data_IF_391003266652
#
_entry.id   IF_391003266652
#
_cell.length_a   1.000
_cell.length_b   1.000
_cell.length_c   1.000
_cell.angle_alpha   90.00
_cell.angle_beta   90.00
_cell.angle_gamma   90.00
#
_symmetry.space_group_name_H-M   'P 1'
#
loop_
_entity.id
_entity.type
_entity.pdbx_description
1 polymer ?
#
# COMPACT_ATOMS: atom_id res chain seq x y z
N UNK A 1 -5.84 -26.01 -2.34
CA UNK A 1 -5.90 -25.27 -0.85
C UNK A 1 -7.12 -25.01 -1.93
N UNK A 2 -8.56 -25.47 -1.63
CA UNK A 2 -9.97 -25.36 -2.14
C UNK A 2 -10.64 -24.17 -1.36
N UNK A 3 -10.88 -23.18 -2.54
CA UNK A 3 -11.85 -21.61 -2.12
C UNK A 3 -12.98 -22.43 -2.35
N UNK A 4 -13.81 -22.72 -1.44
CA UNK A 4 -15.37 -22.86 -1.63
C UNK A 4 -15.92 -21.45 -1.60
N UNK A 5 -16.85 -21.34 -2.68
CA UNK A 5 -17.49 -20.07 -2.92
C UNK A 5 -18.86 -20.11 -1.96
N UNK A 6 -19.58 -19.22 -1.43
CA UNK A 6 -20.65 -19.36 -1.21
C UNK A 6 -21.34 -18.19 -1.99
N UNK A 7 -22.49 -18.70 -2.90
CA UNK A 7 -22.77 -17.93 -4.15
C UNK A 7 -24.22 -17.76 -3.25
N UNK A 8 -23.61 -16.07 -2.81
CA UNK A 8 -24.51 -15.25 -2.70
C UNK A 8 -24.27 -13.88 -2.53
N UNK A 9 -23.66 -13.07 -3.01
CA UNK A 9 -23.56 -11.75 -2.90
C UNK A 9 -22.89 -10.99 -4.31
N UNK A 10 -23.65 -10.14 -4.89
CA UNK A 10 -22.56 -9.21 -5.65
C UNK A 10 -21.45 -8.68 -5.19
N UNK A 11 -20.34 -9.53 -4.99
CA UNK A 11 -19.29 -9.46 -4.62
C UNK A 11 -18.17 -9.46 -5.67
N UNK A 12 -18.18 -7.90 -6.16
CA UNK A 12 -16.97 -7.63 -7.24
C UNK A 12 -15.90 -8.45 -7.53
N UNK A 13 -16.30 -9.62 -8.47
CA UNK A 13 -15.17 -10.99 -8.63
C UNK A 13 -14.68 -10.06 -9.91
N UNK A 14 -12.99 -9.89 -9.66
CA UNK A 14 -11.55 -9.59 -10.38
C UNK A 14 -11.91 -10.76 -11.46
N UNK A 15 -12.33 -9.91 -12.84
CA UNK A 15 -11.86 -10.65 -13.84
C UNK A 15 -10.71 -11.42 -14.18
N UNK A 16 -10.31 -12.35 -15.15
CA UNK A 16 -9.24 -12.75 -15.52
C UNK A 16 -8.11 -11.25 -15.78
N UNK A 17 -8.48 -10.64 -16.69
CA UNK A 17 -7.90 -9.03 -17.00
C UNK A 17 -7.52 -8.58 -15.50
N UNK A 18 -8.27 -8.46 -14.66
CA UNK A 18 -8.33 -7.17 -13.58
C UNK A 18 -6.87 -8.12 -12.72
N UNK A 19 -6.77 -9.74 -13.06
CA UNK A 19 -5.74 -9.56 -11.98
C UNK A 19 -4.28 -9.72 -12.80
N UNK A 20 -4.12 -9.52 -13.96
CA UNK A 20 -2.63 -9.28 -15.03
C UNK A 20 -2.02 -8.12 -14.29
N UNK A 21 -3.13 -7.40 -13.25
CA UNK A 21 -2.50 -6.22 -12.75
C UNK A 21 -1.89 -6.75 -11.70
N UNK A 22 -1.99 -7.79 -11.30
CA UNK A 22 -1.07 -8.47 -9.97
C UNK A 22 -0.39 -9.39 -9.99
N UNK A 23 0.73 -9.15 -8.68
CA UNK A 23 1.16 -10.65 -9.24
C UNK A 23 2.20 -10.95 -7.96
N UNK A 24 2.30 -11.91 -7.59
CA UNK A 24 3.01 -12.93 -5.42
C UNK A 24 4.55 -12.67 -5.80
N UNK A 25 5.25 -12.15 -4.85
CA UNK A 25 6.66 -12.40 -4.45
C UNK A 25 7.15 -12.35 -3.42
N UNK A 26 7.68 -13.91 -3.08
CA UNK A 26 7.15 -14.40 -1.75
C UNK A 26 5.67 -14.37 -1.23
N UNK A 27 5.46 -13.81 0.10
CA UNK A 27 4.50 -13.81 0.78
C UNK A 27 3.20 -12.60 0.58
N UNK A 28 4.26 -11.77 -0.29
CA UNK A 28 3.62 -10.81 -0.85
C UNK A 28 2.85 -10.52 -2.65
N UNK A 29 2.15 -9.68 -2.22
CA UNK A 29 0.73 -9.04 -3.18
C UNK A 29 1.69 -7.78 -3.88
N UNK A 30 1.73 -7.53 -5.00
CA UNK A 30 2.01 -6.19 -5.82
C UNK A 30 1.36 -6.48 -6.47
N UNK A 31 1.08 -4.44 -7.15
CA UNK A 31 0.73 -4.25 -8.57
C UNK A 31 1.57 -3.33 -8.70
N UNK A 32 1.10 -4.36 -10.36
CA UNK A 32 2.01 -3.94 -11.52
C UNK A 32 2.35 -2.35 -11.74
N UNK A 33 3.59 -2.39 -11.99
CA UNK A 33 3.83 -0.95 -12.45
C UNK A 33 3.23 -0.61 -13.85
N UNK A 34 3.00 0.50 -14.53
CA UNK A 34 2.88 0.90 -15.63
C UNK A 34 4.51 1.50 -15.66
N UNK A 35 4.71 1.71 -17.47
CA UNK A 35 6.11 2.13 -17.44
C UNK A 35 6.86 2.78 -16.95
N UNK A 36 7.98 2.33 -16.70
CA UNK A 36 8.86 3.28 -15.86
C UNK A 36 8.97 3.50 -14.62
N UNK A 37 7.83 2.62 -13.88
CA UNK A 37 7.42 2.62 -12.33
C UNK A 37 7.69 1.29 -11.82
N UNK A 38 8.25 1.26 -10.59
CA UNK A 38 8.24 0.15 -9.45
C UNK A 38 6.93 0.15 -9.11
N UNK A 39 6.62 -1.38 -9.04
CA UNK A 39 6.11 -2.15 -8.51
C UNK A 39 5.37 -1.87 -7.29
N UNK A 40 4.19 -1.90 -6.94
CA UNK A 40 3.87 -1.13 -5.42
C UNK A 40 3.17 -2.52 -4.61
N UNK A 41 3.75 -2.89 -3.25
CA UNK A 41 3.90 -3.58 -2.58
C UNK A 41 1.93 -3.19 -1.81
N UNK A 42 0.78 -4.71 -1.76
CA UNK A 42 -0.02 -4.17 -1.53
C UNK A 42 0.20 -4.29 0.20
N UNK A 43 -0.68 -3.70 1.07
CA UNK A 43 -0.34 -3.47 2.30
C UNK A 43 -1.48 -3.84 3.17
N UNK A 44 -2.43 -4.60 3.48
CA UNK A 44 -3.69 -4.94 3.76
C UNK A 44 -3.91 -4.38 5.53
N UNK A 45 -2.85 -5.45 6.74
CA UNK A 45 -3.04 -4.87 7.65
C UNK A 45 -2.68 -3.77 8.39
N UNK A 46 -3.68 -2.73 9.44
CA UNK A 46 -3.34 -1.57 9.78
C UNK A 46 -1.71 -1.19 10.21
N UNK A 47 -1.69 -2.45 11.39
CA UNK A 47 -0.07 -2.63 12.08
C UNK A 47 0.96 -2.43 10.85
N UNK A 48 0.92 -3.66 9.78
CA UNK A 48 1.57 -4.09 9.07
C UNK A 48 1.98 -2.57 8.55
N UNK A 49 1.15 -1.23 7.97
CA UNK A 49 0.89 -0.12 7.11
C UNK A 49 2.14 0.75 8.35
N UNK A 50 2.31 0.64 9.84
CA UNK A 50 2.96 1.57 10.36
C UNK A 50 4.57 1.48 10.09
N UNK A 51 4.85 0.79 9.77
CA UNK A 51 6.29 0.32 9.36
C UNK A 51 7.22 1.46 8.00
N UNK A 52 5.92 0.99 7.29
CA UNK A 52 6.29 1.74 6.14
C UNK A 52 6.40 3.57 6.50
N UNK A 53 5.36 3.91 7.08
CA UNK A 53 5.08 5.04 7.17
C UNK A 53 6.04 5.56 8.26
N UNK A 54 6.70 5.00 9.30
CA UNK A 54 7.61 5.59 10.29
C UNK A 54 8.95 5.33 9.57
N UNK A 55 9.14 4.40 8.74
CA UNK A 55 11.01 4.28 7.72
C UNK A 55 10.45 5.72 6.98
N UNK A 56 9.69 5.54 6.07
CA UNK A 56 9.41 6.84 4.97
C UNK A 56 9.76 8.27 5.78
N UNK A 57 8.85 8.48 7.14
CA UNK A 57 8.83 9.64 7.71
C UNK A 57 10.36 9.73 8.38
N UNK A 58 10.52 8.85 9.16
CA UNK A 58 12.13 8.89 10.07
C UNK A 58 13.45 8.53 9.02
N UNK A 59 13.54 8.18 7.54
CA UNK A 59 14.28 7.73 7.31
C UNK A 59 15.55 8.63 6.53
N UNK A 60 16.75 7.51 6.93
CA UNK A 60 17.81 7.84 6.37
C UNK A 60 17.81 8.73 5.09
N UNK A 61 18.48 10.03 4.92
CA UNK A 61 18.59 10.54 3.70
C UNK A 61 17.85 12.19 3.21
N UNK A 62 16.94 12.42 3.92
CA UNK A 62 16.52 13.30 4.23
C UNK A 62 15.92 14.00 5.35
N UNK A 63 15.44 13.61 6.45
CA UNK A 63 15.66 14.28 7.81
C UNK A 63 13.72 14.28 7.77
N UNK A 64 12.99 14.49 9.04
CA UNK A 64 11.43 14.32 9.19
C UNK A 64 10.83 15.11 8.18
N UNK A 65 10.40 14.40 7.08
CA UNK A 65 9.70 14.77 5.75
C UNK A 65 8.17 15.29 6.09
N UNK A 66 7.70 16.23 6.00
CA UNK A 66 6.44 16.58 6.19
C UNK A 66 5.39 15.38 5.68
N UNK A 67 4.10 15.97 5.42
CA UNK A 67 3.16 15.42 4.93
C UNK A 67 2.85 15.16 3.62
N UNK A 68 3.48 16.13 2.70
CA UNK A 68 3.53 16.06 0.85
C UNK A 68 5.23 15.55 0.60
N UNK A 69 5.90 15.21 1.44
CA UNK A 69 6.97 14.30 1.16
C UNK A 69 7.08 12.88 1.52
N UNK A 70 6.31 12.72 2.19
CA UNK A 70 5.96 11.20 3.12
C UNK A 70 4.63 10.83 2.02
N UNK A 71 3.67 11.10 1.19
CA UNK A 71 3.02 10.45 0.38
C UNK A 71 3.23 10.35 -0.59
N UNK A 72 3.86 10.91 -1.30
CA UNK A 72 4.21 10.53 -2.89
C UNK A 72 5.41 9.39 -2.18
N UNK A 73 6.23 9.53 -1.38
CA UNK A 73 7.33 8.44 -1.70
C UNK A 73 6.48 7.06 -1.00
N UNK A 74 5.37 7.66 -0.40
CA UNK A 74 4.55 6.08 0.50
C UNK A 74 4.30 5.39 -0.73
N UNK A 75 3.79 6.38 -2.11
CA UNK A 75 2.77 5.90 -3.01
C UNK A 75 3.38 5.36 -4.14
N UNK A 76 4.75 5.92 -4.01
CA UNK A 76 5.68 5.38 -5.19
C UNK A 76 6.13 3.44 -4.56
N UNK A 77 5.85 3.40 -3.17
CA UNK A 77 6.35 1.93 -3.20
C UNK A 77 5.47 1.24 -2.38
N UNK A 78 4.39 1.31 -1.73
CA UNK A 78 3.20 0.94 -1.51
C UNK A 78 1.66 1.52 -2.02
N UNK A 79 0.76 0.33 -1.75
CA UNK A 79 -0.77 0.57 -1.57
C UNK A 79 -1.28 0.16 -0.49
N UNK A 80 -2.25 0.68 -0.06
CA UNK A 80 -3.40 0.57 0.81
C UNK A 80 -4.58 1.67 0.40
N UNK A 81 -5.47 0.90 0.92
CA UNK A 81 -6.79 2.29 0.95
C UNK A 81 -6.52 3.10 1.80
N UNK A 82 -7.12 4.38 1.07
CA UNK A 82 -6.85 5.73 2.08
C UNK A 82 -5.73 5.91 2.44
N UNK A 83 -3.79 5.51 1.91
CA UNK A 83 -2.81 5.99 2.59
C UNK A 83 -3.06 7.23 2.91
N UNK A 84 -3.46 8.48 2.06
CA UNK A 84 -3.65 10.04 2.43
C UNK A 84 -3.99 10.13 3.73
N UNK A 85 -5.13 9.52 4.23
CA UNK A 85 -6.28 9.70 5.35
C UNK A 85 -5.55 8.91 6.24
N UNK A 86 -4.42 8.18 6.12
CA UNK A 86 -3.43 7.18 7.40
C UNK A 86 -2.42 8.17 7.25
N UNK A 87 -1.71 8.70 6.86
CA UNK A 87 -0.71 9.87 6.63
C UNK A 87 -1.04 11.03 7.37
N UNK A 88 -2.34 11.51 7.24
CA UNK A 88 -2.62 12.52 7.62
C UNK A 88 -2.73 12.39 9.01
N UNK A 89 -3.21 11.11 9.69
CA UNK A 89 -3.86 10.80 10.71
C UNK A 89 -2.14 10.58 11.91
N UNK A 90 -1.08 9.85 11.28
CA UNK A 90 0.08 9.94 11.65
C UNK A 90 0.81 11.45 12.46
N UNK A 91 0.23 12.09 10.88
CA UNK A 91 1.52 13.32 10.89
C UNK A 91 0.65 14.22 12.43
N UNK A 92 -0.66 13.61 12.99
CA UNK A 92 -1.28 14.75 14.33
C UNK A 92 -0.96 13.77 15.12
N UNK A 93 -0.16 13.06 15.37
CA UNK A 93 0.63 11.81 16.24
C UNK A 93 2.05 12.10 16.56
N UNK A 94 2.48 12.64 15.57
CA UNK A 94 3.99 12.87 15.12
C UNK A 94 4.59 14.56 16.02
N UNK A 95 4.76 14.87 17.60
CA UNK A 95 5.57 15.59 17.79
C UNK A 95 6.95 15.92 17.03
N UNK A 96 7.09 16.60 16.36
CA UNK A 96 7.53 17.66 14.87
C UNK A 96 9.01 18.19 16.15
#
# INVERSE_FOLDING_TARGET
MYLSGNENSNQGFFNKKDLLNYFIRGSHIFIRAKVDRVPRKMVFEKDEQKMPLENIHNGIGGGRIGRDGTIPKLKDRYFWNKIDKDVNLFMKTCEI
#
